data_IF_477495078284
#
_entry.id   IF_477495078284
#
_cell.length_a   1.000
_cell.length_b   1.000
_cell.length_c   1.000
_cell.angle_alpha   90.00
_cell.angle_beta   90.00
_cell.angle_gamma   90.00
#
_symmetry.space_group_name_H-M   'P 1'
#
loop_
_entity.id
_entity.type
_entity.pdbx_description
1 polymer ?
#
# COMPACT_ATOMS: atom_id res chain seq x y z
N UNK A 1 -8.67 -8.26 -36.89
CA UNK A 1 -7.83 -7.81 -35.67
C UNK A 1 -9.18 -7.89 -34.95
N UNK A 2 -9.41 -8.78 -34.04
CA UNK A 2 -10.62 -8.24 -33.17
C UNK A 2 -9.58 -8.51 -31.66
N UNK A 3 -9.58 -7.35 -31.19
CA UNK A 3 -8.72 -7.15 -30.09
C UNK A 3 -9.57 -7.24 -28.96
N UNK A 4 -10.25 -8.45 -28.56
CA UNK A 4 -10.73 -8.77 -27.00
C UNK A 4 -9.47 -7.35 -25.93
N UNK A 5 -10.47 -6.94 -25.66
CA UNK A 5 -10.36 -5.94 -24.73
C UNK A 5 -10.26 -7.07 -23.46
N UNK A 6 -9.28 -7.80 -23.02
CA UNK A 6 -9.07 -8.01 -21.50
C UNK A 6 -9.23 -7.18 -20.54
N UNK A 7 -10.79 -7.33 -19.79
CA UNK A 7 -11.27 -5.77 -18.68
C UNK A 7 -9.83 -6.45 -17.67
N UNK A 8 -9.00 -5.06 -17.99
CA UNK A 8 -7.74 -4.62 -17.02
C UNK A 8 -8.14 -4.95 -15.98
N UNK A 9 -8.85 -5.64 -15.28
CA UNK A 9 -8.81 -5.48 -13.96
C UNK A 9 -7.81 -5.67 -12.90
N UNK A 10 -6.71 -4.95 -12.85
CA UNK A 10 -6.04 -4.86 -11.99
C UNK A 10 -6.19 -6.24 -10.74
N UNK A 11 -5.67 -7.73 -10.95
CA UNK A 11 -6.49 -8.14 -9.88
C UNK A 11 -5.29 -7.88 -8.45
N UNK A 12 -5.17 -6.85 -7.98
CA UNK A 12 -4.33 -6.47 -7.27
C UNK A 12 -4.33 -5.24 -6.12
N UNK A 13 -3.71 -4.95 -5.21
CA UNK A 13 -3.59 -3.21 -4.73
C UNK A 13 -1.95 -2.86 -4.85
N UNK A 14 -1.99 -1.34 -4.92
CA UNK A 14 -1.10 -0.64 -5.06
C UNK A 14 -0.56 0.38 -4.65
N UNK A 15 0.42 0.46 -4.32
CA UNK A 15 0.40 2.19 -3.59
C UNK A 15 2.09 2.52 -4.60
N UNK A 16 1.85 4.14 -4.78
CA UNK A 16 3.34 4.35 -5.21
C UNK A 16 4.00 6.01 -4.81
N UNK A 17 4.86 5.94 -3.79
CA UNK A 17 5.54 6.54 -3.19
C UNK A 17 6.53 7.52 -3.81
N UNK A 18 6.73 8.48 -3.22
CA UNK A 18 7.82 9.21 -2.97
C UNK A 18 9.47 8.99 -2.78
N UNK A 19 10.24 9.21 -3.19
CA UNK A 19 11.41 8.66 -3.09
C UNK A 19 11.96 8.96 -2.09
N UNK A 20 11.75 8.83 -0.56
CA UNK A 20 11.99 9.66 0.81
C UNK A 20 12.57 8.60 1.30
N UNK A 21 13.50 8.92 2.66
CA UNK A 21 13.73 8.46 3.31
C UNK A 21 12.72 7.26 4.39
N UNK A 22 11.45 7.80 4.50
CA UNK A 22 9.97 7.02 5.38
C UNK A 22 9.90 6.40 4.41
N UNK A 23 9.84 6.34 3.00
CA UNK A 23 9.60 5.79 1.63
C UNK A 23 10.34 3.95 1.82
N UNK A 24 11.89 4.35 1.64
CA UNK A 24 12.61 3.70 1.70
C UNK A 24 12.22 2.67 3.07
N UNK A 25 12.10 3.25 4.35
CA UNK A 25 11.57 2.05 5.69
C UNK A 25 10.97 1.47 5.55
N UNK A 26 9.61 1.83 4.96
CA UNK A 26 8.09 1.57 4.72
C UNK A 26 8.56 0.52 3.50
N UNK A 27 9.51 0.60 2.11
CA UNK A 27 10.07 -0.55 1.48
C UNK A 27 10.34 -1.90 2.27
N UNK A 28 11.09 -1.16 3.02
CA UNK A 28 11.87 -2.52 4.08
C UNK A 28 11.64 -3.41 4.60
N UNK A 29 10.69 -2.85 5.36
CA UNK A 29 9.53 -3.46 6.17
C UNK A 29 8.38 -4.04 5.22
N UNK A 30 8.28 -3.84 4.33
CA UNK A 30 6.63 -4.77 3.25
C UNK A 30 7.94 -5.33 2.49
N UNK A 31 9.09 -5.57 1.80
CA UNK A 31 9.53 -6.38 1.47
C UNK A 31 9.27 -7.75 2.35
N UNK A 32 9.37 -7.92 3.66
CA UNK A 32 9.37 -9.08 4.66
C UNK A 32 7.73 -9.42 4.42
N UNK A 33 6.73 -8.63 3.84
CA UNK A 33 5.21 -9.02 3.98
C UNK A 33 5.08 -10.39 3.12
N UNK A 34 4.32 -11.56 2.86
CA UNK A 34 3.78 -12.43 1.81
C UNK A 34 3.24 -11.90 0.86
N UNK A 35 3.39 -12.18 -0.30
CA UNK A 35 2.87 -11.84 -1.24
C UNK A 35 2.84 -10.17 -1.76
N UNK A 36 3.94 -9.71 -1.41
CA UNK A 36 4.21 -7.91 -1.44
C UNK A 36 5.37 -8.13 -2.24
N UNK A 37 5.68 -7.09 -3.62
CA UNK A 37 6.24 -7.07 -4.20
C UNK A 37 6.65 -5.40 -4.34
N UNK A 38 7.85 -5.09 -4.06
CA UNK A 38 8.36 -3.59 -4.01
C UNK A 38 9.30 -3.65 -5.32
N UNK A 39 9.13 -2.42 -5.83
CA UNK A 39 9.97 -2.16 -6.81
C UNK A 39 10.46 -0.40 -6.76
N UNK A 40 11.65 -0.66 -7.17
CA UNK A 40 12.13 0.85 -6.77
C UNK A 40 12.36 1.57 -8.33
N UNK A 41 12.07 2.83 -8.71
CA UNK A 41 12.08 3.66 -9.76
C UNK A 41 12.96 4.60 -9.93
N UNK A 42 13.02 5.46 -10.69
CA UNK A 42 14.12 6.69 -10.29
C UNK A 42 13.02 7.97 -9.80
N UNK A 43 13.11 8.20 -8.40
CA UNK A 43 12.12 8.56 -7.27
C UNK A 43 10.73 8.15 -6.76
N UNK A 44 10.45 7.31 -7.21
CA UNK A 44 9.55 6.49 -6.65
C UNK A 44 9.57 5.03 -6.32
N UNK A 45 8.84 4.46 -5.23
CA UNK A 45 8.95 3.79 -4.84
C UNK A 45 7.63 2.85 -5.09
N UNK A 46 7.38 1.77 -5.78
CA UNK A 46 5.96 1.00 -5.85
C UNK A 46 5.89 0.04 -5.16
N UNK A 47 4.89 -0.54 -4.14
CA UNK A 47 4.54 -1.32 -3.65
C UNK A 47 3.07 -2.09 -4.06
N UNK A 48 3.04 -3.00 -4.59
CA UNK A 48 2.15 -4.28 -5.27
C UNK A 48 1.80 -5.84 -4.33
N UNK A 49 0.38 -5.48 -4.38
CA UNK A 49 0.25 -6.88 -3.88
C UNK A 49 -1.28 -7.79 -4.26
N UNK A 50 -1.06 -9.00 -4.52
CA UNK A 50 -1.95 -9.64 -5.13
C UNK A 50 -3.46 -9.43 -4.12
N UNK A 51 -3.38 -9.65 -3.12
CA UNK A 51 -4.77 -9.07 -2.10
C UNK A 51 -4.60 -8.04 -1.05
N UNK A 52 -4.26 -7.80 -0.20
CA UNK A 52 -4.24 -6.85 0.19
C UNK A 52 -2.20 -6.24 0.90
N UNK A 53 -2.53 -4.93 1.18
CA UNK A 53 -1.48 -4.27 1.53
C UNK A 53 -1.91 -3.77 3.02
N UNK A 54 -1.25 -3.84 4.29
CA UNK A 54 -1.63 -3.73 4.94
C UNK A 54 0.06 -3.25 5.93
N UNK A 55 -0.35 -1.95 6.35
CA UNK A 55 0.70 -0.54 7.03
C UNK A 55 0.50 -0.11 8.35
N UNK A 56 0.72 -1.15 8.90
CA UNK A 56 0.69 -0.92 10.75
C UNK A 56 1.68 0.54 10.75
N UNK A 57 0.66 1.23 11.93
CA UNK A 57 1.96 2.30 11.90
C UNK A 57 2.71 2.09 12.99
N UNK A 58 2.53 1.01 14.38
CA UNK A 58 3.18 1.07 15.29
C UNK A 58 4.56 0.17 14.58
N UNK A 59 4.76 -0.85 13.55
CA UNK A 59 5.62 -1.50 13.02
C UNK A 59 6.30 -0.63 12.05
N UNK A 60 5.85 0.17 11.31
CA UNK A 60 6.77 1.36 10.64
C UNK A 60 7.15 2.49 11.49
N UNK A 61 6.46 3.33 12.69
CA UNK A 61 7.19 3.63 13.52
C UNK A 61 8.20 3.12 14.54
N UNK A 62 8.42 1.99 15.19
CA UNK A 62 9.40 1.09 15.48
C UNK A 62 10.71 0.77 14.46
N UNK A 63 10.50 0.65 13.09
CA UNK A 63 11.16 0.68 11.92
C UNK A 63 11.92 1.74 11.85
N UNK A 64 11.44 2.84 12.05
CA UNK A 64 12.04 4.28 11.49
C UNK A 64 12.35 5.45 12.94
N UNK A 65 12.67 4.28 14.19
CA UNK A 65 12.53 5.12 15.67
C UNK A 65 12.00 6.28 15.83
N UNK A 66 10.98 6.40 15.62
CA UNK A 66 10.00 7.68 15.31
C UNK A 66 8.82 8.00 15.60
N UNK A 67 8.10 8.40 15.67
CA UNK A 67 6.54 8.39 15.87
C UNK A 67 6.01 8.70 14.53
N UNK A 68 5.63 7.54 13.58
CA UNK A 68 4.71 7.44 12.43
C UNK A 68 3.51 7.70 12.32
N UNK A 69 2.53 8.52 11.83
CA UNK A 69 1.15 8.17 12.57
C UNK A 69 0.53 8.05 10.56
N UNK A 70 -0.80 7.78 10.59
CA UNK A 70 -1.30 7.76 9.23
C UNK A 70 -1.36 9.16 8.24
N UNK A 71 -1.22 10.22 9.44
CA UNK A 71 -0.83 11.84 8.14
C UNK A 71 0.09 11.46 7.36
N UNK A 72 1.33 11.42 8.17
CA UNK A 72 2.83 10.89 8.00
C UNK A 72 2.30 9.75 6.55
N UNK A 73 2.10 9.16 6.90
CA UNK A 73 1.85 8.07 5.87
C UNK A 73 1.07 8.60 4.63
N UNK A 74 0.22 9.54 4.82
CA UNK A 74 -0.28 10.08 3.37
C UNK A 74 0.09 10.92 3.01
N UNK A 75 1.10 11.44 3.02
CA UNK A 75 1.94 12.86 2.61
C UNK A 75 3.01 12.23 1.76
N UNK A 76 3.60 10.81 2.35
CA UNK A 76 4.31 9.87 1.56
C UNK A 76 3.42 9.64 -0.31
N UNK A 77 2.81 9.11 -0.07
CA UNK A 77 1.72 8.46 -1.06
C UNK A 77 1.38 9.62 -2.58
N UNK A 78 1.50 8.89 -3.75
CA UNK A 78 1.90 9.91 -5.09
C UNK A 78 0.76 9.19 -5.40
N UNK A 79 0.51 7.75 -5.45
CA UNK A 79 -1.16 7.08 -6.32
C UNK A 79 -0.82 6.01 -5.27
N UNK A 80 -2.22 5.67 -5.55
CA UNK A 80 -2.40 4.20 -5.15
C UNK A 80 -3.46 3.48 -6.03
N UNK A 81 -3.82 2.49 -6.21
CA UNK A 81 -5.15 1.40 -6.48
C UNK A 81 -5.59 0.32 -5.83
N UNK A 82 -6.88 -0.14 -6.02
CA UNK A 82 -7.40 -0.55 -4.66
C UNK A 82 -8.60 -0.28 -3.84
N UNK A 83 -8.98 -0.61 -3.19
CA UNK A 83 -9.70 0.42 -1.95
C UNK A 83 -8.87 0.19 -0.43
N UNK A 84 -8.91 1.93 -0.51
CA UNK A 84 -8.12 2.26 0.97
C UNK A 84 -9.10 2.44 2.13
N UNK A 85 -8.53 1.71 3.54
CA UNK A 85 -9.12 1.76 4.42
C UNK A 85 -8.02 2.26 5.74
N UNK A 86 -8.55 3.36 5.98
CA UNK A 86 -7.79 4.22 6.96
C UNK A 86 -8.29 3.80 8.25
N UNK A 87 -7.76 3.48 9.11
CA UNK A 87 -8.08 3.49 10.71
C UNK A 87 -6.80 4.32 11.44
N UNK A 88 -7.24 4.37 12.97
CA UNK A 88 -6.01 5.57 13.74
C UNK A 88 -5.22 4.79 13.72
N UNK A 89 -4.66 3.35 13.50
CA UNK A 89 -3.53 2.35 13.60
C UNK A 89 -3.02 2.12 12.34
N UNK A 90 -3.76 1.89 11.34
CA UNK A 90 -3.17 1.51 10.26
C UNK A 90 -3.92 1.67 9.23
N UNK A 91 -3.05 1.47 7.84
CA UNK A 91 -3.80 1.90 6.69
C UNK A 91 -3.97 0.52 5.63
N UNK A 92 -4.98 0.29 4.80
CA UNK A 92 -5.22 -1.07 4.46
C UNK A 92 -5.80 -0.66 2.69
N UNK A 93 -4.67 -1.26 1.95
CA UNK A 93 -5.78 -1.25 0.66
C UNK A 93 -5.86 -2.80 0.49
N UNK A 94 -7.05 -2.98 -0.54
CA UNK A 94 -7.85 -4.48 -0.91
C UNK A 94 -8.19 -4.20 -2.36
N UNK A 95 -7.48 -5.85 -2.80
CA UNK A 95 -7.74 -5.60 -3.94
C UNK A 95 -9.16 -6.13 -4.68
N UNK A 96 -10.00 -6.97 -3.35
CA UNK A 96 -11.06 -6.68 -3.78
C UNK A 96 -12.59 -5.66 -2.57
N UNK A 97 -13.04 -5.26 -3.00
CA UNK A 97 -14.34 -4.44 -2.56
C UNK A 97 -14.71 -4.99 -1.69
N UNK A 98 -15.19 -6.19 -1.84
CA UNK A 98 -16.25 -6.83 -0.64
C UNK A 98 -15.76 -7.22 0.50
N UNK A 99 -14.18 -7.70 0.79
CA UNK A 99 -13.23 -7.27 1.76
C UNK A 99 -13.15 -6.08 2.58
N UNK A 100 -13.22 -5.04 1.82
CA UNK A 100 -13.10 -3.58 2.39
C UNK A 100 -13.87 -3.18 2.81
N UNK A 101 -15.67 -3.84 2.41
CA UNK A 101 -17.03 -3.75 2.70
C UNK A 101 -17.24 -4.00 3.87
N UNK A 102 -16.27 -5.10 4.95
CA UNK A 102 -16.13 -5.50 5.93
C UNK A 102 -16.08 -4.49 7.02
N UNK A 103 -15.16 -3.68 6.68
CA UNK A 103 -14.54 -2.41 8.00
C UNK A 103 -15.08 -1.77 8.02
N UNK A 104 -16.45 -1.34 7.08
CA UNK A 104 -16.94 0.12 7.11
C UNK A 104 -18.30 -0.37 8.08
N UNK A 105 -18.74 -2.24 8.46
CA UNK A 105 -19.97 -2.61 8.95
C UNK A 105 -19.72 -2.83 10.45
N UNK A 106 -18.64 -2.36 10.95
CA UNK A 106 -18.43 -2.54 12.41
C UNK A 106 -18.67 -1.12 13.14
#
# INVERSE_FOLDING_TARGET
MNLKLDSGVLNGCGITMNDSEQARVIAEVMRTKPGVRVSEEPALINIDADRNLVFNMAELSEAMGSDFDVYQFQIEVTAYYGRMVVQDDQVILFANQEEAMKYYKG
#
